data_IF_671976924843
#
_entry.id   IF_671976924843
#
_cell.length_a   1.000
_cell.length_b   1.000
_cell.length_c   1.000
_cell.angle_alpha   90.00
_cell.angle_beta   90.00
_cell.angle_gamma   90.00
#
_symmetry.space_group_name_H-M   'P 1'
#
loop_
_entity.id
_entity.type
_entity.pdbx_description
1 polymer ?
#
# COMPACT_ATOMS: atom_id res chain seq x y z
N UNK A 1 3.54 -50.86 -53.38
CA UNK A 1 2.87 -51.27 -51.91
C UNK A 1 4.35 -50.54 -50.67
N UNK A 2 4.82 -50.13 -51.32
CA UNK A 2 6.19 -49.23 -50.10
C UNK A 2 5.79 -47.88 -49.67
N UNK A 3 4.52 -46.88 -50.26
CA UNK A 3 4.36 -45.31 -50.35
C UNK A 3 3.29 -45.67 -49.34
N UNK A 4 2.55 -46.64 -48.51
CA UNK A 4 1.18 -46.44 -48.38
C UNK A 4 1.74 -46.30 -46.68
N UNK A 5 2.34 -47.50 -46.29
CA UNK A 5 2.66 -47.84 -44.85
C UNK A 5 3.13 -46.42 -43.34
N UNK A 6 4.08 -45.74 -44.66
CA UNK A 6 4.79 -44.21 -43.78
C UNK A 6 3.37 -42.96 -43.94
N UNK A 7 2.43 -42.99 -44.35
CA UNK A 7 1.59 -42.05 -43.82
C UNK A 7 0.56 -42.86 -43.05
N UNK A 8 0.39 -43.41 -42.26
CA UNK A 8 -0.71 -44.32 -41.11
C UNK A 8 0.52 -43.71 -39.69
N UNK A 9 1.36 -44.00 -40.13
CA UNK A 9 2.39 -43.50 -38.43
C UNK A 9 2.50 -42.60 -38.22
N UNK A 10 2.01 -41.11 -39.08
CA UNK A 10 2.66 -39.74 -38.29
C UNK A 10 0.52 -39.71 -37.95
N UNK A 11 -0.71 -40.81 -38.17
CA UNK A 11 -1.68 -39.95 -37.66
C UNK A 11 -2.38 -40.40 -36.82
N UNK A 12 -1.62 -41.15 -36.07
CA UNK A 12 -1.73 -42.10 -34.66
C UNK A 12 -0.90 -41.35 -33.26
N UNK A 13 0.15 -40.80 -34.05
CA UNK A 13 0.87 -39.89 -33.30
C UNK A 13 -0.23 -38.13 -32.21
N UNK A 14 -0.55 -37.99 -33.01
CA UNK A 14 -1.46 -36.27 -33.13
C UNK A 14 -2.82 -36.97 -32.43
N UNK A 15 -3.34 -37.67 -32.28
CA UNK A 15 -4.28 -37.80 -31.58
C UNK A 15 -4.34 -37.99 -30.14
N UNK A 16 -3.15 -38.12 -29.43
CA UNK A 16 -3.10 -38.44 -27.85
C UNK A 16 -2.83 -36.84 -27.36
N UNK A 17 -2.91 -35.93 -27.86
CA UNK A 17 -2.14 -34.46 -27.37
C UNK A 17 -3.37 -33.84 -27.09
N UNK A 18 -4.73 -34.05 -27.79
CA UNK A 18 -5.86 -32.96 -27.54
C UNK A 18 -6.86 -33.57 -25.68
N UNK A 19 -6.02 -33.71 -24.85
CA UNK A 19 -6.41 -33.52 -23.70
C UNK A 19 -7.11 -31.46 -23.50
N UNK A 20 -7.90 -31.37 -23.29
CA UNK A 20 -8.56 -30.06 -23.31
C UNK A 20 -7.92 -29.42 -21.74
N UNK A 21 -7.11 -28.43 -22.22
CA UNK A 21 -6.15 -27.90 -21.48
C UNK A 21 -7.25 -26.85 -20.31
N UNK A 22 -7.27 -27.91 -19.07
CA UNK A 22 -8.12 -27.15 -17.70
C UNK A 22 -7.82 -26.06 -17.64
N UNK A 23 -8.28 -24.83 -17.67
CA UNK A 23 -8.20 -23.73 -17.37
C UNK A 23 -7.99 -23.30 -16.26
N UNK A 24 -6.75 -22.55 -16.05
CA UNK A 24 -6.05 -22.23 -14.69
C UNK A 24 -7.01 -21.71 -13.85
N UNK A 25 -7.52 -22.11 -12.70
CA UNK A 25 -8.51 -21.60 -11.93
C UNK A 25 -7.69 -19.69 -11.33
N UNK A 26 -8.20 -19.11 -11.81
CA UNK A 26 -7.68 -18.04 -11.51
C UNK A 26 -7.26 -17.88 -10.03
N UNK A 27 -6.42 -17.55 -9.25
CA UNK A 27 -6.45 -17.57 -7.74
C UNK A 27 -7.58 -16.63 -7.62
N UNK A 28 -8.40 -16.82 -6.37
CA UNK A 28 -9.25 -15.69 -6.09
C UNK A 28 -8.10 -14.78 -5.30
N UNK A 29 -8.03 -13.44 -5.96
CA UNK A 29 -7.12 -12.36 -5.44
C UNK A 29 -8.40 -11.80 -4.01
N UNK A 30 -8.03 -12.63 -2.95
CA UNK A 30 -8.81 -11.97 -1.56
C UNK A 30 -8.01 -10.56 -1.45
N UNK A 31 -9.07 -9.09 -1.91
CA UNK A 31 -8.39 -7.96 -1.34
C UNK A 31 -7.98 -7.69 -0.23
N UNK A 32 -6.40 -7.22 -0.09
CA UNK A 32 -6.27 -6.47 1.42
C UNK A 32 -6.50 -5.37 1.72
N UNK A 33 -7.34 -5.42 3.40
CA UNK A 33 -7.69 -3.82 3.26
C UNK A 33 -6.38 -4.10 4.37
N UNK A 34 -5.91 -2.68 4.14
CA UNK A 34 -4.65 -1.84 5.01
C UNK A 34 -5.57 -1.45 6.59
N UNK A 35 -5.29 -1.13 7.12
CA UNK A 35 -5.84 -0.73 8.54
C UNK A 35 -6.43 0.61 8.69
N UNK A 36 -4.95 1.25 7.73
CA UNK A 36 -5.86 2.68 7.59
C UNK A 36 -7.30 2.99 6.97
N UNK A 37 -7.33 1.76 6.09
CA UNK A 37 -8.86 1.87 5.84
C UNK A 37 -9.90 0.97 6.87
N UNK A 38 -9.74 0.64 7.84
CA UNK A 38 -10.63 0.16 8.57
C UNK A 38 -11.59 1.33 9.64
N UNK A 39 -11.89 1.81 9.61
CA UNK A 39 -11.50 3.22 10.36
C UNK A 39 -12.67 2.90 11.41
N UNK A 40 -13.68 2.22 11.05
CA UNK A 40 -14.45 1.42 12.10
C UNK A 40 -13.79 0.94 13.47
N UNK A 41 -12.93 0.00 13.37
CA UNK A 41 -12.09 -0.26 14.12
C UNK A 41 -10.94 0.39 15.34
N UNK A 42 -11.35 1.45 15.10
CA UNK A 42 -9.93 2.30 15.23
C UNK A 42 -10.17 3.65 16.43
N UNK A 43 -11.13 4.34 15.40
CA UNK A 43 -12.04 5.66 15.43
C UNK A 43 -12.64 5.73 16.85
N UNK A 44 -13.61 4.64 17.43
CA UNK A 44 -13.28 4.97 19.07
C UNK A 44 -12.86 5.24 19.89
N UNK A 45 -11.59 4.04 19.69
CA UNK A 45 -10.31 4.57 20.45
C UNK A 45 -9.63 5.84 20.67
N UNK A 46 -9.67 6.19 19.76
CA UNK A 46 -9.19 7.77 19.37
C UNK A 46 -9.78 9.30 19.90
N UNK A 47 -11.28 9.03 19.96
CA UNK A 47 -12.29 9.86 20.08
C UNK A 47 -11.59 10.36 21.64
N UNK A 48 -11.65 11.81 21.85
CA UNK A 48 -11.71 12.70 22.77
C UNK A 48 -9.87 12.68 23.47
N UNK A 49 -8.85 11.52 22.65
CA UNK A 49 -7.78 11.80 22.86
C UNK A 49 -6.80 12.81 21.88
N UNK A 50 -5.61 13.08 22.63
CA UNK A 50 -4.84 13.64 21.78
C UNK A 50 -4.16 12.71 21.09
N UNK A 51 -3.65 12.50 19.93
CA UNK A 51 -2.91 11.58 19.10
C UNK A 51 -2.04 12.27 18.79
N UNK A 52 -1.02 11.48 18.49
CA UNK A 52 0.62 11.75 18.06
C UNK A 52 0.52 10.76 16.52
N UNK A 53 0.79 11.16 15.41
CA UNK A 53 0.75 10.22 14.36
C UNK A 53 2.57 10.03 13.52
N UNK A 54 2.61 9.07 13.65
CA UNK A 54 3.80 8.87 12.78
C UNK A 54 3.81 8.25 11.28
N UNK A 55 4.48 8.70 10.46
CA UNK A 55 3.89 8.41 8.79
C UNK A 55 4.50 9.40 7.83
N UNK A 56 4.47 8.76 6.85
CA UNK A 56 5.20 9.12 5.60
C UNK A 56 3.90 9.24 4.46
N UNK A 57 4.12 10.57 2.99
CA UNK A 57 3.76 10.21 1.88
C UNK A 57 2.84 8.94 1.76
N UNK A 58 3.08 7.63 1.91
CA UNK A 58 2.53 6.70 1.81
C UNK A 58 0.99 6.22 2.65
N UNK A 59 1.11 6.46 3.72
CA UNK A 59 -0.09 6.61 4.50
C UNK A 59 -1.34 7.77 4.30
N UNK A 60 -2.19 6.57 3.03
CA UNK A 60 -3.42 7.07 2.64
C UNK A 60 -4.27 6.07 2.52
N UNK A 61 -5.71 6.61 2.75
CA UNK A 61 -6.96 6.17 2.14
C UNK A 61 -7.45 6.66 0.61
N UNK A 62 -7.04 6.29 0.09
CA UNK A 62 -7.08 6.03 -1.26
C UNK A 62 -5.97 7.56 -1.95
N UNK A 63 -6.61 8.46 -2.62
CA UNK A 63 -5.58 10.06 -2.83
C UNK A 63 -5.17 10.46 -0.99
N UNK A 64 -6.02 10.62 -0.42
CA UNK A 64 -5.92 11.22 0.71
C UNK A 64 -5.27 10.54 1.96
N UNK A 65 -4.34 11.82 2.48
CA UNK A 65 -3.54 11.22 3.07
C UNK A 65 -4.49 10.84 4.49
N UNK A 66 -3.67 9.76 5.44
CA UNK A 66 -4.46 9.45 6.72
C UNK A 66 -4.67 10.75 7.61
N UNK A 67 -3.58 11.79 7.76
CA UNK A 67 -3.99 12.55 8.91
C UNK A 67 -5.16 13.40 8.30
N UNK A 68 -5.46 14.11 7.24
CA UNK A 68 -6.31 14.77 6.42
C UNK A 68 -7.43 13.97 6.61
N UNK A 69 -7.46 13.02 6.76
CA UNK A 69 -9.30 12.05 6.75
C UNK A 69 -9.03 12.16 8.22
N UNK A 70 -8.57 11.73 9.24
CA UNK A 70 -8.60 11.62 10.78
C UNK A 70 -8.66 12.78 11.21
N UNK A 71 -8.29 14.18 11.26
CA UNK A 71 -8.67 15.26 11.22
C UNK A 71 -10.12 15.60 10.88
N UNK A 72 -10.32 15.48 9.11
CA UNK A 72 -11.54 15.84 8.95
C UNK A 72 -12.48 14.89 9.82
N UNK A 73 -12.59 13.84 10.51
CA UNK A 73 -13.57 13.17 11.30
C UNK A 73 -13.19 13.92 12.78
N UNK A 74 -12.98 14.78 12.94
CA UNK A 74 -12.62 15.43 14.46
C UNK A 74 -11.47 14.56 15.09
N UNK A 75 -10.74 13.90 15.18
CA UNK A 75 -9.93 13.50 16.14
C UNK A 75 -8.85 14.40 16.17
N UNK A 76 -8.33 15.08 17.40
CA UNK A 76 -7.07 15.88 17.60
C UNK A 76 -6.20 15.36 17.61
N UNK A 77 -5.69 15.75 16.18
CA UNK A 77 -4.13 15.26 16.04
C UNK A 77 -3.44 16.58 16.23
N UNK A 78 -2.30 16.06 17.41
CA UNK A 78 -1.81 17.24 18.06
C UNK A 78 -0.11 17.50 17.53
N UNK A 79 0.18 16.41 17.36
CA UNK A 79 1.82 16.59 16.40
C UNK A 79 1.75 14.83 15.37
N UNK A 80 2.43 15.25 14.34
CA UNK A 80 3.01 14.49 13.36
C UNK A 80 4.93 14.21 13.47
N UNK A 81 5.02 12.98 13.07
CA UNK A 81 6.12 12.14 13.07
C UNK A 81 6.29 11.84 11.50
N UNK A 82 7.96 12.56 11.02
CA UNK A 82 7.84 12.05 9.39
C UNK A 82 9.64 10.91 10.04
N UNK A 83 9.56 10.50 8.86
CA UNK A 83 10.60 9.62 8.85
C UNK A 83 11.63 10.33 8.09
N UNK A 84 12.92 9.45 6.72
CA UNK A 84 14.21 10.42 6.31
C UNK A 84 13.32 11.42 4.80
N UNK A 85 12.25 10.63 4.52
CA UNK A 85 11.91 11.54 3.20
C UNK A 85 10.67 12.40 3.76
N UNK A 86 10.69 12.45 4.82
CA UNK A 86 8.87 13.19 6.03
C UNK A 86 8.13 12.96 5.65
N UNK A 87 7.24 13.39 6.62
CA UNK A 87 5.95 13.20 6.51
C UNK A 87 5.09 13.38 4.87
N UNK A 88 5.02 14.04 4.56
CA UNK A 88 4.86 14.29 2.97
C UNK A 88 5.21 14.07 1.84
N UNK A 89 6.54 13.90 1.92
CA UNK A 89 7.30 12.93 0.82
C UNK A 89 7.93 14.35 -0.13
N UNK A 90 7.81 15.32 0.23
CA UNK A 90 8.17 16.39 -0.41
C UNK A 90 9.85 16.90 0.00
N UNK A 91 10.49 16.10 0.07
CA UNK A 91 12.00 16.08 0.57
C UNK A 91 12.69 15.23 -0.54
N UNK A 92 13.77 15.88 -1.26
CA UNK A 92 14.72 14.82 -2.08
C UNK A 92 15.20 13.49 -1.05
N UNK A 93 16.17 12.49 -2.09
CA UNK A 93 16.65 11.97 -1.61
C UNK A 93 18.34 12.65 -1.41
N UNK A 94 18.49 12.39 0.35
CA UNK A 94 19.32 12.69 1.47
C UNK A 94 19.70 14.14 1.71
N UNK A 95 18.15 14.72 1.71
CA UNK A 95 17.97 16.17 2.01
C UNK A 95 17.56 15.77 3.95
N UNK A 96 17.55 16.81 4.19
CA UNK A 96 16.95 16.49 6.36
C UNK A 96 16.15 17.47 5.81
N UNK A 97 15.29 16.75 6.92
CA UNK A 97 13.87 17.56 6.74
C UNK A 97 14.28 17.81 8.36
N UNK A 98 13.66 19.24 8.69
CA UNK A 98 13.71 19.91 9.78
C UNK A 98 12.24 19.50 10.80
N UNK A 99 12.30 20.10 11.51
CA UNK A 99 10.76 20.40 12.08
C UNK A 99 10.08 21.44 11.31
N UNK A 100 8.68 21.33 11.04
CA UNK A 100 7.84 22.06 10.40
C UNK A 100 6.37 22.42 11.12
N UNK A 101 5.83 23.07 10.19
CA UNK A 101 3.95 22.94 10.15
C UNK A 101 3.67 22.77 8.88
N UNK A 102 3.00 21.53 9.03
CA UNK A 102 2.17 21.21 7.80
C UNK A 102 1.11 22.06 7.25
N UNK A 103 1.54 22.42 5.77
CA UNK A 103 0.68 23.90 6.21
C UNK A 103 -1.51 23.17 5.63
N UNK A 104 -1.30 21.86 5.36
CA UNK A 104 -2.14 21.27 5.01
C UNK A 104 -3.09 21.17 6.34
N UNK A 105 -2.70 20.97 7.16
CA UNK A 105 -3.20 20.43 8.89
C UNK A 105 -2.87 21.76 10.09
N UNK A 106 -2.29 22.28 10.09
CA UNK A 106 -1.56 23.14 10.72
C UNK A 106 -0.94 22.31 12.07
N UNK A 107 -0.59 21.31 11.93
CA UNK A 107 0.20 20.45 12.97
C UNK A 107 1.63 20.41 12.67
N UNK A 108 2.02 20.55 14.12
CA UNK A 108 3.79 20.40 13.91
C UNK A 108 3.86 18.63 13.71
N UNK A 109 4.81 19.01 12.47
CA UNK A 109 5.93 17.80 12.28
C UNK A 109 7.07 17.46 12.59
N UNK A 110 7.55 16.77 13.77
CA UNK A 110 8.79 16.11 13.70
C UNK A 110 9.64 15.66 12.82
N UNK A 111 10.89 15.42 12.85
CA UNK A 111 11.72 15.14 11.76
C UNK A 111 12.20 13.75 12.75
N UNK A 112 12.03 12.73 12.50
CA UNK A 112 12.94 11.82 13.07
C UNK A 112 14.08 10.85 12.61
N UNK A 113 14.56 11.74 11.73
CA UNK A 113 15.69 11.75 10.42
C UNK A 113 16.66 12.36 11.11
N UNK A 114 18.24 11.79 11.00
CA UNK A 114 19.19 12.97 11.83
C UNK A 114 19.22 12.93 13.11
N UNK A 115 19.74 14.32 13.69
CA UNK A 115 19.78 14.20 15.03
C UNK A 115 19.13 13.39 16.43
N UNK A 116 17.78 13.55 15.64
CA UNK A 116 16.57 12.78 16.63
C UNK A 116 16.08 11.59 16.28
N UNK A 117 16.49 10.53 17.00
CA UNK A 117 16.04 9.41 16.01
C UNK A 117 15.09 8.88 16.88
N UNK A 118 14.74 9.56 17.90
CA UNK A 118 13.64 8.84 19.14
C UNK A 118 12.96 10.31 19.53
N UNK A 119 11.24 9.45 19.74
CA UNK A 119 10.19 10.85 19.94
C UNK A 119 10.89 11.83 21.38
#
# INVERSE_FOLDING_TARGET
MKLLLIASLFLSTNLLFSQPIKPLQKPIIKTILPAANQLSEYLPMLKGKRVGIFANHTATIGSTHLVDTLQKLGIKITKAFGPEHGFRGTADAGEKVDNYIDKTTGIPVISLYGKKRKP
#
